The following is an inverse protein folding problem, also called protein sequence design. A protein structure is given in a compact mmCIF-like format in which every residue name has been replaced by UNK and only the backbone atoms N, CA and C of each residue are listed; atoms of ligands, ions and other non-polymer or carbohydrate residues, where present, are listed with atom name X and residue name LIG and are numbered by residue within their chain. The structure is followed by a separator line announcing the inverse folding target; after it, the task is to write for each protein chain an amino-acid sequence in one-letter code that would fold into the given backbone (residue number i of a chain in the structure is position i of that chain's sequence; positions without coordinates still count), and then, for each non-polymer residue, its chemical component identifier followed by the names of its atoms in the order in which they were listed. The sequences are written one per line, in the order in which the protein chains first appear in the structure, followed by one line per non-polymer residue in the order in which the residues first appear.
data_IF_686718891095
#
_entry.id   IF_686718891095
#
_cell.length_a   1.000
_cell.length_b   1.000
_cell.length_c   1.000
_cell.angle_alpha   90.00
_cell.angle_beta   90.00
_cell.angle_gamma   90.00
#
_symmetry.space_group_name_H-M   'P 1'
#
loop_
_entity.id
_entity.type
_entity.pdbx_description
1 polymer ?
#
# COMPACT_ATOMS: atom_id res chain seq x y z
N UNK A 1 -15.84 22.00 -6.05
CA UNK A 1 -14.65 21.25 -6.75
C UNK A 1 -13.39 21.55 -6.57
N UNK A 2 -13.32 21.19 -5.24
CA UNK A 2 -11.93 21.44 -4.41
C UNK A 2 -10.95 20.12 -5.11
N UNK A 3 -9.52 21.32 -5.49
CA UNK A 3 -8.46 21.35 -5.94
C UNK A 3 -7.70 19.92 -4.83
N UNK A 4 -7.42 18.55 -5.14
CA UNK A 4 -6.83 17.39 -4.67
C UNK A 4 -5.44 17.48 -4.78
N UNK A 5 -4.81 18.43 -5.21
CA UNK A 5 -3.43 18.55 -5.30
C UNK A 5 -2.64 19.98 -4.37
N UNK A 6 -3.61 20.44 -3.40
CA UNK A 6 -3.66 21.33 -2.74
C UNK A 6 -2.61 20.53 -1.06
N UNK A 7 -2.34 19.50 -1.15
CA UNK A 7 -2.18 18.75 0.36
C UNK A 7 -0.82 17.94 0.23
N UNK A 8 0.09 17.55 -0.75
CA UNK A 8 1.54 17.14 -0.66
C UNK A 8 1.71 17.66 0.34
N UNK A 9 2.92 16.74 0.72
CA UNK A 9 3.94 17.65 2.22
C UNK A 9 4.67 18.80 1.48
N UNK A 10 4.61 19.93 1.19
CA UNK A 10 5.11 21.17 1.34
C UNK A 10 7.20 21.03 1.09
N UNK A 11 7.24 21.69 0.17
CA UNK A 11 8.78 21.15 -0.29
C UNK A 11 10.06 21.50 1.21
N UNK A 12 10.63 20.35 1.30
CA UNK A 12 11.84 20.29 2.46
C UNK A 12 12.65 21.67 3.03
N UNK A 13 13.12 21.70 4.19
CA UNK A 13 13.60 22.93 5.00
C UNK A 13 14.16 24.09 3.96
N UNK A 14 13.33 25.55 4.26
CA UNK A 14 13.77 26.39 3.26
C UNK A 14 13.81 26.29 2.00
N UNK A 15 13.66 25.66 1.07
CA UNK A 15 13.96 25.88 -0.55
C UNK A 15 14.27 27.88 -0.99
N UNK A 16 13.42 28.74 0.03
CA UNK A 16 13.46 30.17 -0.29
C UNK A 16 15.25 30.54 -0.02
N UNK A 17 15.73 29.66 0.58
CA UNK A 17 17.28 30.24 1.01
C UNK A 17 18.36 29.17 0.19
N UNK A 18 17.90 28.92 -0.91
CA UNK A 18 19.08 27.93 -1.26
C UNK A 18 19.12 28.50 -2.78
N UNK A 19 20.44 28.58 -3.34
CA UNK A 19 20.67 29.23 -4.56
C UNK A 19 19.37 28.69 -6.22
N UNK A 20 19.77 29.73 -7.23
CA UNK A 20 18.91 29.29 -8.18
C UNK A 20 18.74 28.28 -8.78
N UNK A 21 20.18 27.74 -8.96
CA UNK A 21 20.64 26.21 -9.29
C UNK A 21 20.05 25.14 -9.33
N UNK A 22 20.47 24.87 -7.34
CA UNK A 22 20.02 24.03 -6.63
C UNK A 22 18.36 24.48 -6.48
N UNK A 23 17.63 25.28 -6.43
CA UNK A 23 15.84 25.64 -6.78
C UNK A 23 15.48 24.88 -8.06
N UNK A 24 16.51 24.78 -9.13
CA UNK A 24 16.07 24.59 -10.42
C UNK A 24 15.94 22.99 -10.47
N UNK A 25 17.16 22.34 -10.01
CA UNK A 25 17.22 21.19 -9.63
C UNK A 25 16.37 20.09 -8.78
N UNK A 26 15.85 21.07 -7.60
CA UNK A 26 14.90 20.57 -6.98
C UNK A 26 13.25 20.74 -7.39
N UNK A 27 12.83 21.82 -8.40
CA UNK A 27 11.80 21.59 -8.68
C UNK A 27 11.99 20.58 -10.08
N UNK A 28 12.75 20.38 -11.11
CA UNK A 28 13.46 19.83 -12.00
C UNK A 28 12.78 18.21 -11.09
N UNK A 29 13.67 17.62 -10.39
CA UNK A 29 13.38 16.39 -10.04
C UNK A 29 11.87 16.26 -9.23
N UNK A 30 11.71 16.90 -8.51
CA UNK A 30 9.87 16.74 -8.24
C UNK A 30 9.10 16.75 -9.23
N UNK A 31 9.05 17.12 -10.13
CA UNK A 31 8.07 17.45 -11.71
C UNK A 31 8.66 15.97 -12.32
N UNK A 32 9.75 15.72 -12.49
CA UNK A 32 9.96 14.35 -13.38
C UNK A 32 9.56 13.14 -12.40
N UNK A 33 9.47 13.43 -10.91
CA UNK A 33 9.11 12.32 -10.09
C UNK A 33 7.61 11.82 -10.51
N UNK A 34 6.85 13.83 -10.50
CA UNK A 34 5.08 13.23 -10.93
C UNK A 34 4.39 13.02 -11.82
N UNK A 35 5.45 13.62 -12.83
CA UNK A 35 4.70 13.78 -14.43
C UNK A 35 5.65 12.73 -15.46
N UNK A 36 5.16 12.18 -16.21
CA UNK A 36 5.59 11.68 -17.28
C UNK A 36 5.60 11.58 -18.79
N UNK A 37 6.32 11.22 -19.66
CA UNK A 37 5.95 11.80 -21.17
C UNK A 37 4.67 10.54 -21.50
N UNK A 38 3.63 11.46 -22.41
CA UNK A 38 2.70 10.89 -22.29
C UNK A 38 2.74 9.79 -23.02
N UNK A 39 3.72 9.35 -23.81
CA UNK A 39 4.02 7.61 -24.38
C UNK A 39 4.43 7.09 -24.13
N UNK A 40 4.57 7.21 -22.80
CA UNK A 40 4.99 5.72 -21.69
C UNK A 40 4.01 4.60 -21.37
N UNK A 41 3.07 5.50 -20.58
CA UNK A 41 1.93 4.77 -20.35
C UNK A 41 0.38 5.19 -20.67
N UNK A 42 0.07 6.48 -21.35
CA UNK A 42 -1.39 6.84 -21.59
C UNK A 42 -0.88 6.53 -23.11
N UNK A 43 -2.20 5.62 -23.60
CA UNK A 43 -2.33 4.72 -24.94
C UNK A 43 -2.40 5.96 -25.65
N UNK A 44 -2.23 5.57 -26.88
CA UNK A 44 -2.02 6.83 -28.24
C UNK A 44 -3.06 5.79 -29.15
N UNK A 45 -4.47 6.24 -29.30
CA UNK A 45 -5.07 6.48 -30.95
C UNK A 45 -4.33 6.69 -32.39
N UNK A 46 -3.95 5.37 -33.25
CA UNK A 46 -3.61 5.64 -34.10
C UNK A 46 -4.35 6.19 -34.95
N UNK A 47 -5.89 5.97 -34.93
CA UNK A 47 -6.62 5.96 -35.91
C UNK A 47 -7.53 7.73 -36.18
N UNK A 48 -6.93 8.32 -34.61
CA UNK A 48 -7.42 9.75 -34.07
C UNK A 48 -5.96 10.45 -34.27
N UNK A 49 -4.50 9.91 -34.04
CA UNK A 49 -3.25 10.26 -34.33
C UNK A 49 -3.33 12.01 -32.56
N UNK A 50 -3.77 11.01 -31.59
CA UNK A 50 -3.85 11.52 -30.20
C UNK A 50 -3.69 10.59 -29.17
N UNK A 51 -3.18 10.65 -27.93
CA UNK A 51 -3.03 10.33 -26.73
C UNK A 51 -4.75 10.51 -26.02
N UNK A 52 -4.89 9.18 -25.91
CA UNK A 52 -6.12 9.09 -24.54
C UNK A 52 -5.77 9.41 -23.25
N UNK A 53 -5.80 10.91 -22.45
CA UNK A 53 -6.02 11.29 -21.04
C UNK A 53 -6.91 9.92 -20.48
N UNK A 54 -6.89 8.77 -20.37
CA UNK A 54 -7.55 8.06 -19.56
C UNK A 54 -7.26 7.97 -17.90
N UNK A 55 -6.23 8.86 -17.52
CA UNK A 55 -5.24 8.67 -16.45
C UNK A 55 -5.36 10.42 -16.08
N UNK A 56 -5.78 11.19 -16.42
CA UNK A 56 -5.95 12.52 -15.92
C UNK A 56 -4.51 13.14 -16.72
N UNK A 57 -4.72 14.73 -17.31
CA UNK A 57 -4.12 15.14 -18.59
C UNK A 57 -5.19 15.97 -19.35
N UNK A 58 -4.44 16.58 -20.59
CA UNK A 58 -3.21 17.01 -20.59
C UNK A 58 -2.79 18.00 -19.62
N UNK A 59 -1.53 17.79 -18.99
CA UNK A 59 -0.97 18.85 -17.60
C UNK A 59 -0.09 19.63 -18.71
N UNK A 60 0.04 21.24 -18.10
CA UNK A 60 0.87 21.87 -19.09
C UNK A 60 2.47 22.47 -17.44
N UNK A 61 3.51 22.07 -18.18
CA UNK A 61 4.74 22.61 -16.92
C UNK A 61 4.52 23.71 -16.02
N UNK A 62 3.95 24.74 -16.54
CA UNK A 62 3.77 25.86 -16.25
C UNK A 62 2.49 26.10 -15.14
N UNK A 63 1.78 25.28 -15.31
CA UNK A 63 0.46 25.23 -14.40
C UNK A 63 0.33 24.21 -13.17
N UNK A 64 1.04 22.92 -13.76
CA UNK A 64 1.65 22.31 -12.28
C UNK A 64 2.97 23.12 -11.44
N UNK A 65 3.59 23.74 -12.22
CA UNK A 65 4.89 24.07 -10.94
C UNK A 65 4.63 25.13 -10.47
N UNK A 66 3.85 26.16 -11.05
CA UNK A 66 2.82 27.40 -10.14
C UNK A 66 2.31 27.02 -9.56
N UNK A 67 1.17 25.92 -9.64
CA UNK A 67 0.67 25.48 -8.32
C UNK A 67 1.44 24.93 -7.17
N UNK A 68 2.36 24.47 -7.43
CA UNK A 68 2.75 23.63 -6.32
C UNK A 68 4.53 24.80 -5.85
N UNK A 69 4.98 25.31 -6.60
CA UNK A 69 6.01 26.19 -5.81
C UNK A 69 5.57 27.75 -6.03
N UNK A 70 4.57 28.47 -6.25
CA UNK A 70 3.97 29.18 -6.39
C UNK A 70 4.18 30.25 -5.08
N UNK A 71 4.91 31.68 -4.57
CA UNK A 71 4.79 32.00 -3.41
C UNK A 71 6.24 31.39 -2.72
N UNK A 72 6.71 30.18 -3.13
CA UNK A 72 8.37 29.67 -2.94
C UNK A 72 9.30 30.27 -3.26
N UNK A 73 9.31 29.71 -4.70
CA UNK A 73 10.07 30.29 -5.83
C UNK A 73 10.01 31.38 -6.39
N UNK A 74 10.68 32.43 -6.83
CA UNK A 74 10.35 32.85 -7.70
C UNK A 74 9.75 32.41 -9.15
N UNK A 75 8.64 33.57 -9.77
CA UNK A 75 7.95 32.86 -10.58
C UNK A 75 8.61 33.00 -12.05
N UNK A 76 9.62 33.61 -12.41
CA UNK A 76 10.77 33.94 -13.30
C UNK A 76 11.33 32.50 -13.32
N UNK A 77 11.90 31.57 -12.54
CA UNK A 77 12.94 30.55 -12.32
C UNK A 77 11.48 29.57 -12.43
N UNK A 78 10.30 29.52 -11.85
CA UNK A 78 9.41 28.67 -12.75
C UNK A 78 9.03 28.96 -13.91
N UNK A 79 8.94 29.97 -14.63
CA UNK A 79 8.97 30.13 -15.88
C UNK A 79 9.57 29.32 -16.83
N UNK A 80 11.02 29.73 -16.61
CA UNK A 80 11.93 29.20 -16.92
C UNK A 80 12.42 27.64 -17.22
N UNK A 81 12.05 27.14 -16.02
CA UNK A 81 11.52 25.38 -16.21
C UNK A 81 11.18 24.83 -16.66
N UNK A 82 9.53 25.37 -16.97
CA UNK A 82 8.30 25.53 -17.09
C UNK A 82 8.39 25.65 -18.48
N UNK A 83 9.20 26.39 -19.33
CA UNK A 83 9.71 26.74 -20.66
C UNK A 83 10.67 25.80 -21.02
N UNK A 84 11.92 25.14 -19.86
CA UNK A 84 12.71 24.04 -20.59
C UNK A 84 11.77 22.69 -21.11
N UNK A 85 10.32 22.93 -19.72
CA UNK A 85 10.26 21.12 -19.93
C UNK A 85 8.92 21.06 -20.91
N UNK A 86 8.04 22.55 -21.30
CA UNK A 86 7.25 22.81 -22.29
C UNK A 86 8.43 22.19 -23.87
N UNK A 87 9.59 23.08 -24.09
CA UNK A 87 10.35 22.34 -25.03
C UNK A 87 10.37 21.18 -25.19
N UNK A 88 10.52 20.63 -24.62
CA UNK A 88 10.29 18.68 -24.62
C UNK A 88 9.46 18.04 -24.74
N UNK A 89 8.81 18.50 -24.16
CA UNK A 89 7.02 17.89 -24.03
C UNK A 89 5.73 18.93 -23.78
N UNK A 90 5.15 19.36 -24.62
CA UNK A 90 4.28 20.17 -24.26
C UNK A 90 3.10 19.78 -23.36
N UNK A 91 2.56 18.63 -23.70
CA UNK A 91 1.43 17.88 -22.47
C UNK A 91 2.12 16.89 -22.09
N UNK A 92 2.06 16.67 -20.50
CA UNK A 92 2.43 15.85 -19.77
C UNK A 92 1.65 14.95 -18.80
N UNK A 93 2.16 13.71 -18.83
CA UNK A 93 0.80 12.62 -18.47
C UNK A 93 1.44 12.69 -16.65
N UNK A 94 -0.17 12.54 -15.80
CA UNK A 94 0.66 12.28 -14.69
C UNK A 94 1.39 10.53 -14.58
N UNK A 95 2.64 11.03 -14.07
CA UNK A 95 2.79 9.69 -13.27
C UNK A 95 2.10 8.81 -11.97
N UNK A 96 1.89 7.86 -12.77
CA UNK A 96 0.67 6.93 -11.86
C UNK A 96 2.34 5.66 -10.93
N UNK A 97 2.95 6.38 -10.37
CA UNK A 97 3.17 5.54 -9.30
C UNK A 97 1.86 5.20 -7.97
N UNK A 98 2.47 4.33 -7.36
CA UNK A 98 1.27 3.67 -6.47
C UNK A 98 1.07 4.84 -5.03
N UNK A 99 1.94 5.77 -5.47
CA UNK A 99 1.83 6.70 -4.72
C UNK A 99 0.65 7.68 -4.45
N UNK A 100 -0.26 7.52 -5.69
CA UNK A 100 -1.54 8.42 -5.77
C UNK A 100 -2.02 8.04 -4.75
N UNK A 101 -2.84 6.47 -4.68
CA UNK A 101 -3.57 5.50 -3.99
C UNK A 101 -3.30 5.55 -2.85
N UNK A 102 -2.16 5.39 -2.36
CA UNK A 102 -1.10 5.14 -1.03
C UNK A 102 -1.38 6.67 -0.50
N UNK A 103 -1.15 7.71 -1.02
CA UNK A 103 -1.33 8.89 -0.21
C UNK A 103 -2.80 8.90 0.25
N UNK A 104 -3.60 8.46 -0.03
CA UNK A 104 -5.22 8.30 -0.10
C UNK A 104 -5.16 7.35 1.24
N UNK A 105 -4.41 5.91 1.52
CA UNK A 105 -4.64 4.84 2.30
C UNK A 105 -3.65 5.44 3.30
N UNK A 106 -2.55 5.68 3.27
CA UNK A 106 -1.22 6.27 3.99
C UNK A 106 -1.94 7.42 5.32
N UNK A 107 -3.10 8.14 5.02
CA UNK A 107 -3.82 8.91 6.31
C UNK A 107 -4.28 8.46 7.05
N UNK A 108 -4.96 6.88 6.89
CA UNK A 108 -5.58 6.12 7.77
C UNK A 108 -4.77 4.86 8.11
N UNK A 109 -3.57 5.15 8.89
CA UNK A 109 -3.22 3.88 9.47
C UNK A 109 -3.78 3.30 10.85
N UNK A 110 -4.54 3.14 10.89
CA UNK A 110 -5.69 2.47 11.74
C UNK A 110 -4.70 2.17 12.89
N UNK A 111 -5.06 2.73 14.34
CA UNK A 111 -4.33 2.75 15.27
C UNK A 111 -4.55 0.73 15.53
N UNK A 112 -4.02 0.34 15.88
CA UNK A 112 -3.88 -1.25 16.35
C UNK A 112 -5.04 -2.21 16.80
N UNK A 113 -5.35 -0.63 17.76
CA UNK A 113 -6.47 -1.13 18.44
C UNK A 113 -7.88 -0.94 17.98
N UNK A 114 -7.87 -0.22 16.63
CA UNK A 114 -8.97 -0.21 15.37
C UNK A 114 -9.39 -1.47 14.47
N UNK A 115 -7.76 -1.72 14.20
CA UNK A 115 -7.91 -2.87 13.25
C UNK A 115 -8.72 -4.19 13.08
N UNK A 116 -8.58 -4.54 14.45
CA UNK A 116 -9.18 -5.86 14.51
C UNK A 116 -10.87 -5.69 14.92
N UNK A 117 -11.37 -4.44 15.95
CA UNK A 117 -12.74 -4.50 15.66
C UNK A 117 -13.36 -4.52 14.39
N UNK A 118 -12.66 -3.92 13.77
CA UNK A 118 -13.22 -3.56 11.86
C UNK A 118 -13.25 -4.91 10.84
N UNK A 119 -12.22 -5.69 11.44
CA UNK A 119 -12.14 -6.94 10.67
C UNK A 119 -12.94 -8.21 11.67
N UNK A 120 -13.34 -8.29 12.72
CA UNK A 120 -14.50 -8.92 13.35
C UNK A 120 -15.58 -8.63 12.82
N UNK A 121 -16.27 -7.11 12.63
CA UNK A 121 -17.39 -6.74 12.30
C UNK A 121 -17.25 -6.97 10.45
N UNK A 122 -16.76 -7.56 10.25
CA UNK A 122 -16.85 -7.95 8.51
C UNK A 122 -16.76 -9.26 8.59
N UNK A 123 -16.15 -10.37 9.59
CA UNK A 123 -16.34 -11.46 9.49
C UNK A 123 -17.79 -11.75 10.38
N UNK A 124 -18.40 -10.93 11.36
CA UNK A 124 -19.93 -11.42 11.63
C UNK A 124 -20.77 -10.95 10.81
N UNK A 125 -20.58 -10.00 9.81
CA UNK A 125 -21.50 -9.55 9.23
C UNK A 125 -21.65 -10.69 7.67
N UNK A 126 -20.65 -11.37 7.45
CA UNK A 126 -20.46 -12.10 6.71
C UNK A 126 -20.69 -13.36 7.16
N UNK A 127 -20.58 -14.04 8.15
CA UNK A 127 -21.23 -15.09 9.05
C UNK A 127 -22.63 -14.81 8.60
N UNK A 128 -23.51 -14.13 9.03
CA UNK A 128 -24.58 -13.69 9.27
C UNK A 128 -25.83 -13.84 7.77
N UNK A 129 -24.80 -13.32 6.82
CA UNK A 129 -25.41 -12.90 5.72
C UNK A 129 -25.36 -14.41 5.05
N UNK A 130 -24.34 -15.52 5.26
CA UNK A 130 -24.28 -16.75 5.27
C UNK A 130 -25.31 -17.80 5.87
N UNK A 131 -25.62 -17.49 6.93
CA UNK A 131 -26.69 -17.74 7.96
C UNK A 131 -27.84 -17.69 7.34
N UNK A 132 -28.21 -16.52 6.66
CA UNK A 132 -29.74 -16.29 6.46
C UNK A 132 -29.69 -16.08 4.98
N UNK A 133 -29.02 -16.59 4.09
CA UNK A 133 -29.21 -17.05 3.07
C UNK A 133 -29.05 -18.39 2.61
N UNK A 134 -28.91 -19.67 3.65
CA UNK A 134 -28.82 -20.74 3.73
C UNK A 134 -29.65 -21.64 3.43
N UNK A 135 -30.66 -21.32 3.23
CA UNK A 135 -32.23 -21.78 2.60
C UNK A 135 -32.44 -21.74 1.00
N UNK A 136 -31.54 -20.44 0.24
CA UNK A 136 -31.78 -20.12 -1.00
C UNK A 136 -30.06 -20.64 -1.77
N UNK A 137 -29.06 -21.04 -0.93
CA UNK A 137 -28.10 -21.46 -1.18
C UNK A 137 -27.34 -20.60 -2.45
N UNK A 138 -27.37 -20.01 -2.78
CA UNK A 138 -26.56 -18.86 -3.32
C UNK A 138 -25.01 -18.87 -3.73
N UNK A 139 -24.33 -19.69 -4.61
CA UNK A 139 -23.16 -19.90 -5.08
C UNK A 139 -22.67 -18.62 -5.15
N UNK A 140 -23.58 -17.56 -5.69
CA UNK A 140 -22.71 -16.52 -6.04
C UNK A 140 -22.51 -15.83 -4.74
N UNK A 141 -23.29 -15.64 -3.69
CA UNK A 141 -23.29 -14.55 -3.09
C UNK A 141 -22.25 -16.07 -2.12
N UNK A 142 -22.04 -16.65 -2.11
CA UNK A 142 -21.58 -17.54 -1.06
C UNK A 142 -19.99 -17.34 -1.68
N UNK A 143 -19.53 -17.37 -2.88
CA UNK A 143 -18.25 -16.68 -3.64
C UNK A 143 -17.41 -15.51 -3.03
N UNK A 144 -18.96 -14.55 -2.85
CA UNK A 144 -18.49 -13.24 -3.01
C UNK A 144 -18.41 -13.05 -1.44
N UNK A 145 -19.03 -13.60 -0.04
CA UNK A 145 -18.61 -13.63 0.94
C UNK A 145 -17.14 -14.11 1.51
N UNK A 146 -16.94 -15.24 1.10
CA UNK A 146 -15.68 -16.17 0.70
C UNK A 146 -14.30 -14.98 0.52
N UNK A 147 -14.59 -13.88 -0.81
CA UNK A 147 -13.90 -13.43 -1.29
C UNK A 147 -13.73 -11.93 -0.12
N UNK A 148 -14.81 -11.38 0.27
CA UNK A 148 -14.18 -10.34 1.77
C UNK A 148 -13.82 -10.82 2.76
N UNK A 149 -14.15 -12.12 3.48
CA UNK A 149 -13.73 -12.93 4.49
C UNK A 149 -11.44 -12.50 4.25
N UNK A 150 -11.25 -13.21 3.43
CA UNK A 150 -9.62 -13.07 2.93
C UNK A 150 -9.76 -11.89 2.33
N UNK A 151 -10.09 -10.97 1.97
CA UNK A 151 -9.60 -9.22 2.08
C UNK A 151 -9.67 -8.78 3.40
N UNK A 152 -10.76 -9.51 3.67
CA UNK A 152 -10.92 -8.39 5.14
C UNK A 152 -9.55 -9.14 6.44
N UNK A 153 -9.08 -10.54 6.20
CA UNK A 153 -8.22 -10.87 6.74
C UNK A 153 -6.91 -10.09 6.32
N UNK A 154 -6.57 -10.13 4.86
CA UNK A 154 -4.98 -9.53 4.18
C UNK A 154 -5.64 -7.85 4.48
N UNK A 155 -6.02 -7.20 4.93
CA UNK A 155 -6.02 -5.83 5.57
C UNK A 155 -5.75 -5.89 6.67
N UNK A 156 -6.62 -6.49 7.37
CA UNK A 156 -6.09 -6.62 9.15
C UNK A 156 -4.73 -6.78 9.12
N UNK A 157 -4.01 -7.65 8.73
CA UNK A 157 -2.63 -8.61 8.65
C UNK A 157 -1.68 -7.62 7.52
N UNK A 158 -1.78 -6.70 7.28
CA UNK A 158 -1.14 -5.11 6.72
C UNK A 158 -1.13 -4.01 6.96
N UNK A 159 -2.54 -4.11 7.71
CA UNK A 159 -2.91 -2.26 8.83
C UNK A 159 -1.92 -2.96 10.08
N UNK A 160 -2.67 -4.06 10.91
CA UNK A 160 -1.79 -4.20 11.84
C UNK A 160 -0.05 -3.93 11.97
N UNK A 161 0.21 -5.11 10.73
CA UNK A 161 1.99 -5.18 10.70
C UNK A 161 2.70 -3.54 10.33
N UNK A 162 1.97 -2.66 9.83
CA UNK A 162 2.27 -1.71 9.73
C UNK A 162 2.26 -0.75 10.23
N UNK A 163 1.23 -0.82 11.05
CA UNK A 163 0.73 -0.33 12.79
C UNK A 163 2.31 -0.31 13.47
N UNK A 164 2.39 -1.49 13.85
CA UNK A 164 3.28 -2.05 14.43
C UNK A 164 4.92 -1.70 14.07
N UNK A 165 5.76 -1.30 13.09
CA UNK A 165 6.54 -1.37 12.17
C UNK A 165 6.46 0.26 12.45
N UNK A 166 5.60 0.95 12.18
CA UNK A 166 5.34 2.56 11.85
C UNK A 166 6.17 2.94 13.65
N UNK A 167 5.13 2.11 14.61
CA UNK A 167 5.14 3.04 15.97
C UNK A 167 6.67 2.49 16.67
N UNK A 168 6.81 1.50 16.33
CA UNK A 168 8.09 0.88 16.93
C UNK A 168 9.79 1.17 15.94
N UNK A 169 10.30 2.27 16.64
CA UNK A 169 11.71 1.97 15.73
C UNK A 169 12.56 0.85 15.40
N UNK A 170 12.51 -0.09 16.76
CA UNK A 170 12.93 -1.49 16.83
C UNK A 170 13.27 -2.46 15.45
N UNK A 171 11.31 -2.30 15.34
CA UNK A 171 10.45 -2.96 14.69
C UNK A 171 10.89 -3.09 12.92
N UNK A 172 11.01 -0.90 12.88
CA UNK A 172 11.61 -0.75 11.64
C UNK A 172 12.57 -1.23 11.21
N UNK A 173 13.75 -0.84 12.29
CA UNK A 173 15.04 -1.57 11.94
C UNK A 173 14.96 -2.41 11.35
N UNK A 174 14.13 -3.67 12.26
CA UNK A 174 14.21 -5.22 11.76
C UNK A 174 13.98 -5.41 10.30
N UNK A 175 12.76 -5.02 9.96
CA UNK A 175 11.71 -4.69 8.48
C UNK A 175 13.04 -4.13 7.67
N UNK A 176 13.58 -2.94 7.56
CA UNK A 176 14.79 -2.64 6.63
C UNK A 176 15.79 -3.56 6.49
N UNK A 177 16.37 -4.46 7.74
CA UNK A 177 17.49 -5.11 7.96
C UNK A 177 17.02 -6.63 7.16
N UNK A 178 15.75 -6.61 6.72
CA UNK A 178 15.28 -7.84 6.70
C UNK A 178 14.85 -8.13 5.33
N UNK A 179 14.32 -6.68 4.64
CA UNK A 179 13.67 -6.64 3.66
C UNK A 179 14.07 -6.76 2.27
N UNK A 180 14.75 -7.50 1.72
CA UNK A 180 15.63 -7.81 0.32
C UNK A 180 15.70 -6.82 -0.40
N UNK A 181 14.78 -6.11 -1.38
CA UNK A 181 14.87 -4.44 -1.74
C UNK A 181 15.99 -3.65 -1.11
N UNK A 182 15.97 -3.39 0.19
CA UNK A 182 16.78 -2.91 1.20
C UNK A 182 18.01 -3.39 1.11
N UNK A 183 18.37 -4.51 1.08
CA UNK A 183 19.79 -5.52 1.57
C UNK A 183 20.13 -4.85 0.32
N UNK A 184 19.83 -4.93 -0.63
CA UNK A 184 20.30 -4.90 -1.99
C UNK A 184 20.97 -3.53 -2.29
N UNK A 185 20.55 -2.54 -1.77
CA UNK A 185 21.16 -1.19 -2.00
C UNK A 185 22.58 -1.04 -1.49
N UNK A 186 22.97 -0.17 -2.10
CA UNK A 186 24.24 0.43 -1.01
C UNK A 186 24.45 2.22 -1.57
N UNK A 187 24.73 2.72 -0.31
CA UNK A 187 24.77 4.35 0.05
C UNK A 187 25.99 4.79 0.32
N UNK A 188 26.33 6.05 -0.15
CA UNK A 188 27.82 6.62 0.33
C UNK A 188 27.74 7.03 1.61
N UNK A 189 28.55 7.30 2.49
CA UNK A 189 28.47 7.86 4.09
C UNK A 189 28.06 9.19 3.88
N UNK A 190 28.08 10.10 2.94
CA UNK A 190 27.98 11.46 2.43
C UNK A 190 26.12 11.32 3.06
N UNK A 191 25.33 10.34 2.03
CA UNK A 191 24.02 10.63 1.79
C UNK A 191 23.36 9.69 3.43
N UNK A 192 24.14 9.13 4.21
CA UNK A 192 23.36 8.60 5.72
C UNK A 192 22.19 9.65 6.07
N UNK A 193 22.54 10.68 6.23
CA UNK A 193 21.56 11.23 7.31
C UNK A 193 20.16 11.89 6.10
N UNK A 194 20.38 11.71 5.37
CA UNK A 194 18.92 11.85 4.26
C UNK A 194 18.70 10.10 4.11
N UNK A 195 19.25 9.59 4.15
CA UNK A 195 19.14 8.04 3.77
C UNK A 195 17.80 7.67 5.45
N UNK A 196 18.79 8.18 6.20
CA UNK A 196 17.92 7.69 7.66
C UNK A 196 16.42 8.64 7.93
N UNK A 197 16.38 10.14 7.13
CA UNK A 197 15.53 11.12 7.10
C UNK A 197 14.36 10.05 6.59
N UNK A 198 14.62 10.04 5.25
CA UNK A 198 13.56 9.11 4.56
C UNK A 198 13.21 7.90 4.57
N UNK A 199 13.96 6.68 5.37
CA UNK A 199 14.08 5.48 5.56
C UNK A 199 12.43 5.10 6.00
N UNK A 200 11.98 5.69 7.04
CA UNK A 200 10.72 5.26 7.64
C UNK A 200 9.18 5.67 6.39
N UNK A 201 9.54 6.69 5.51
CA UNK A 201 8.60 6.71 4.20
C UNK A 201 9.19 6.11 3.62
N UNK A 202 10.07 5.47 2.71
CA UNK A 202 10.58 4.92 2.08
C UNK A 202 10.07 2.67 2.61
N UNK A 203 10.35 2.80 4.00
CA UNK A 203 9.32 1.46 4.17
C UNK A 203 8.33 1.25 4.60
N UNK A 204 7.44 2.49 4.75
CA UNK A 204 5.85 2.72 4.48
C UNK A 204 5.60 2.34 2.84
N UNK A 205 6.10 3.10 2.31
CA UNK A 205 5.99 2.51 0.82
C UNK A 205 6.03 1.28 0.26
N UNK A 206 7.10 0.28 0.55
CA UNK A 206 7.45 -0.66 0.77
C UNK A 206 6.59 -1.23 1.31
N UNK A 207 5.71 -1.41 2.29
CA UNK A 207 4.48 -2.24 2.81
C UNK A 207 3.15 -2.63 2.23
N UNK A 208 3.06 -1.14 1.69
CA UNK A 208 1.74 -0.62 0.87
C UNK A 208 1.90 -1.36 -0.32
N UNK A 209 3.04 -1.34 -1.20
CA UNK A 209 3.05 -2.55 -2.39
C UNK A 209 3.15 -3.81 -2.47
N UNK A 210 3.24 -3.95 -0.89
CA UNK A 210 3.39 -5.58 -0.63
C UNK A 210 1.91 -6.65 -0.91
N UNK A 211 2.55 -7.41 -1.65
CA UNK A 211 1.05 -8.56 -2.17
C UNK A 211 0.74 -9.29 -0.57
N UNK A 212 0.05 -8.65 0.38
CA UNK A 212 -0.77 -9.39 1.02
C UNK A 212 -1.02 -10.62 1.20
N UNK A 213 -1.66 -10.50 0.22
CA UNK A 213 -2.28 -11.83 -0.90
C UNK A 213 -1.29 -13.34 -0.36
N UNK A 214 -0.18 -12.92 -0.32
CA UNK A 214 0.73 -14.33 -0.50
C UNK A 214 0.76 -14.77 1.33
N UNK A 215 0.44 -15.58 1.36
CA UNK A 215 0.46 -15.98 2.96
C UNK A 215 1.74 -16.41 3.66
N UNK A 216 2.52 -17.02 2.59
CA UNK A 216 3.69 -17.83 3.18
C UNK A 216 4.77 -16.52 3.20
N UNK A 217 4.45 -15.35 2.37
CA UNK A 217 5.24 -14.29 2.63
C UNK A 217 4.77 -13.64 3.59
N UNK A 218 3.40 -13.19 4.10
CA UNK A 218 3.59 -12.78 5.01
C UNK A 218 3.43 -13.46 6.55
N UNK A 219 3.38 -14.95 6.59
CA UNK A 219 4.18 -15.26 7.36
C UNK A 219 5.50 -15.26 7.83
N UNK A 220 6.66 -14.93 6.71
CA UNK A 220 7.65 -15.01 7.11
C UNK A 220 7.93 -13.86 7.41
N UNK A 221 7.43 -12.15 7.26
CA UNK A 221 7.73 -11.41 7.96
C UNK A 221 6.77 -10.83 9.38
N UNK A 222 6.20 -11.39 9.78
CA UNK A 222 5.71 -11.57 11.06
C UNK A 222 6.71 -12.53 12.18
N UNK A 223 7.19 -13.63 11.67
CA UNK A 223 8.20 -14.26 12.22
C UNK A 223 9.33 -13.40 11.99
N UNK A 224 9.97 -13.17 11.19
CA UNK A 224 11.45 -12.33 10.80
C UNK A 224 11.54 -10.88 11.58
N UNK A 225 10.27 -10.55 11.62
CA UNK A 225 10.50 -8.94 12.08
C UNK A 225 9.79 -8.50 13.35
N UNK A 226 8.52 -9.42 13.67
CA UNK A 226 7.60 -9.52 14.95
C UNK A 226 7.78 -10.34 15.69
N UNK A 227 8.56 -11.10 15.34
CA UNK A 227 9.01 -12.47 16.31
C UNK A 227 7.48 -13.53 16.72
N UNK A 228 6.67 -13.10 15.71
CA UNK A 228 5.25 -13.77 16.03
C UNK A 228 5.20 -15.15 14.70
N UNK A 229 4.82 -15.81 15.34
CA UNK A 229 4.39 -17.65 14.73
C UNK A 229 2.96 -17.88 14.51
N UNK A 230 2.74 -18.01 13.79
CA UNK A 230 0.58 -18.12 12.99
C UNK A 230 1.00 -19.44 13.68
N UNK A 231 -0.23 -20.04 14.03
CA UNK A 231 -1.03 -21.22 14.57
C UNK A 231 -0.89 -22.30 13.37
N UNK A 232 -0.74 -23.98 13.61
CA UNK A 232 -0.83 -24.77 13.10
C UNK A 232 -1.40 -24.94 11.97
N UNK A 233 -2.47 -24.49 11.94
CA UNK A 233 -3.68 -24.62 11.21
C UNK A 233 -3.31 -23.80 9.24
N UNK A 234 -2.34 -23.72 8.84
CA UNK A 234 -1.24 -24.06 7.50
C UNK A 234 -1.95 -24.99 6.74
N UNK A 235 -2.12 -25.44 6.91
CA UNK A 235 -2.73 -26.06 5.85
C UNK A 235 -4.59 -25.60 5.00
N UNK A 236 -4.99 -25.64 6.45
CA UNK A 236 -6.52 -24.75 6.19
C UNK A 236 -6.51 -23.08 5.34
N UNK A 237 -5.17 -22.92 5.75
CA UNK A 237 -5.38 -21.43 5.57
C UNK A 237 -5.03 -21.39 3.87
N UNK A 238 -3.73 -22.34 3.51
CA UNK A 238 -2.93 -22.80 2.12
C UNK A 238 -4.38 -22.87 1.46
N UNK A 239 -5.14 -23.71 1.99
CA UNK A 239 -6.29 -24.20 1.24
C UNK A 239 -7.04 -23.03 0.99
N UNK A 240 -7.72 -22.40 1.59
CA UNK A 240 -8.09 -21.02 1.69
C UNK A 240 -8.01 -20.19 0.49
N UNK A 241 -6.43 -19.78 0.14
CA UNK A 241 -5.70 -18.82 -0.67
C UNK A 241 -5.84 -19.80 -1.65
N UNK A 242 -5.74 -20.64 -2.20
CA UNK A 242 -5.98 -21.49 -3.58
C UNK A 242 -7.29 -21.36 -3.62
N UNK A 243 -8.78 -21.48 -2.86
CA UNK A 243 -10.22 -21.77 -3.13
C UNK A 243 -10.34 -20.36 -3.83
N UNK A 244 -9.55 -19.37 -2.77
CA UNK A 244 -10.30 -17.85 -3.20
C UNK A 244 -9.69 -17.36 -4.79
N UNK A 245 -8.00 -18.31 -4.82
CA UNK A 245 -8.04 -18.05 -6.35
C UNK A 245 -8.38 -18.29 -7.79
N UNK A 246 -8.89 -19.61 -6.82
CA UNK A 246 -9.97 -20.03 -8.19
C UNK A 246 -11.29 -19.67 -8.13
N UNK A 247 -11.62 -18.99 -7.10
CA UNK A 247 -12.91 -18.41 -7.60
C UNK A 247 -12.60 -16.93 -8.15
N UNK A 248 -12.21 -16.00 -7.91
CA UNK A 248 -11.83 -15.53 -8.66
C UNK A 248 -11.39 -15.74 -9.70
N UNK A 249 -10.38 -16.14 -10.19
CA UNK A 249 -10.05 -16.30 -11.75
C UNK A 249 -11.03 -17.29 -12.78
N UNK A 250 -11.96 -18.60 -12.20
CA UNK A 250 -12.40 -19.34 -13.01
C UNK A 250 -13.78 -19.75 -12.24
N UNK A 251 -14.74 -18.37 -11.31
CA UNK A 251 -15.57 -18.46 -10.85
C UNK A 251 -16.12 -19.63 -10.03
N UNK A 252 -14.95 -20.43 -9.50
CA UNK A 252 -14.60 -21.82 -8.51
C UNK A 252 -14.76 -22.72 -9.50
N UNK A 253 -14.34 -22.76 -10.84
CA UNK A 253 -14.50 -24.16 -12.11
C UNK A 253 -13.04 -24.11 -11.59
N UNK A 254 -12.98 -25.71 -11.48
CA UNK A 254 -11.53 -26.21 -11.63
C UNK A 254 -11.04 -26.49 -13.02
N UNK A 255 -9.74 -26.71 -13.17
CA UNK A 255 -9.02 -26.95 -14.31
C UNK A 255 -9.44 -28.55 -15.02
N UNK A 256 -9.83 -29.61 -14.10
CA UNK A 256 -10.28 -30.92 -14.44
C UNK A 256 -11.79 -31.19 -14.41
N UNK A 257 -12.79 -30.23 -14.59
CA UNK A 257 -14.41 -30.20 -13.78
C UNK A 257 -14.64 -29.20 -12.82
N UNK A 258 -15.83 -28.47 -12.86
CA UNK A 258 -16.18 -27.35 -11.63
C UNK A 258 -15.67 -27.86 -10.43
N UNK A 259 -15.01 -26.97 -9.74
CA UNK A 259 -14.96 -27.28 -8.16
C UNK A 259 -16.53 -27.28 -7.50
N UNK A 260 -17.03 -27.65 -6.16
CA UNK A 260 -18.38 -28.04 -5.48
C UNK A 260 -18.35 -26.42 -5.68
N UNK A 261 -19.78 -25.98 -5.75
CA UNK A 261 -20.31 -24.80 -5.32
C UNK A 261 -20.01 -24.36 -4.11
N UNK A 262 -19.46 -23.37 -3.59
CA UNK A 262 -19.05 -22.69 -2.63
C UNK A 262 -20.64 -22.28 -1.77
N UNK A 263 -20.55 -22.97 -0.37
CA UNK A 263 -21.99 -23.26 0.33
C UNK A 263 -22.07 -21.98 1.65
N UNK A 264 -23.33 -21.87 2.10
CA UNK A 264 -22.99 -21.43 3.19
C UNK A 264 -21.95 -21.92 4.58
N UNK A 265 -22.15 -23.17 4.69
CA UNK A 265 -20.68 -24.19 5.29
C UNK A 265 -19.71 -23.65 5.24
N UNK A 266 -18.94 -23.67 4.00
CA UNK A 266 -17.82 -23.34 3.69
C UNK A 266 -17.28 -21.82 4.11
N UNK A 267 -18.52 -20.87 3.63
CA UNK A 267 -18.54 -19.65 4.10
C UNK A 267 -18.04 -19.52 5.73
N UNK A 268 -18.87 -19.99 6.60
CA UNK A 268 -18.64 -19.97 7.96
C UNK A 268 -17.78 -20.61 8.78
N UNK A 269 -16.99 -21.76 7.99
CA UNK A 269 -15.83 -22.65 8.43
C UNK A 269 -14.70 -21.69 8.25
N UNK A 270 -14.67 -20.93 6.73
CA UNK A 270 -13.58 -19.71 6.83
C UNK A 270 -13.70 -18.84 7.53
N UNK A 271 -15.07 -18.20 8.15
CA UNK A 271 -15.22 -17.13 9.30
C UNK A 271 -14.44 -17.73 10.59
N UNK A 272 -14.72 -18.53 11.04
CA UNK A 272 -14.25 -19.41 11.53
C UNK A 272 -12.46 -19.12 12.01
N UNK A 273 -11.68 -19.75 10.45
CA UNK A 273 -10.63 -19.60 10.36
C UNK A 273 -9.55 -17.72 10.54
N UNK A 274 -10.31 -17.55 9.67
CA UNK A 274 -9.96 -15.97 9.73
C UNK A 274 -10.44 -15.39 11.02
N UNK A 275 -11.19 -15.40 12.05
CA UNK A 275 -11.30 -15.01 13.32
C UNK A 275 -10.40 -15.52 14.08
N UNK A 276 -9.93 -16.89 14.15
CA UNK A 276 -9.19 -17.72 14.91
C UNK A 276 -7.61 -16.96 14.40
N UNK A 277 -7.33 -16.44 13.50
CA UNK A 277 -6.18 -16.09 13.20
C UNK A 277 -6.00 -14.70 13.57
N UNK A 278 -6.99 -14.08 13.29
CA UNK A 278 -6.58 -12.61 13.52
C UNK A 278 -6.64 -12.24 15.44
N UNK A 279 -7.42 -13.50 15.89
CA UNK A 279 -7.54 -12.92 17.53
C UNK A 279 -6.23 -13.14 17.78
N UNK A 280 -5.34 -14.56 17.36
CA UNK A 280 -3.77 -14.78 17.51
C UNK A 280 -2.80 -13.44 17.58
N UNK A 281 -3.14 -13.46 16.08
CA UNK A 281 -2.17 -12.45 15.78
C UNK A 281 -2.62 -11.30 16.66
N UNK A 282 -3.59 -10.61 17.11
CA UNK A 282 -3.80 -9.23 17.81
C UNK A 282 -3.12 -9.74 18.88
N UNK A 283 -3.12 -10.80 19.65
CA UNK A 283 -2.71 -10.99 21.49
C UNK A 283 -1.26 -10.68 21.05
N UNK A 284 -0.61 -11.85 20.23
CA UNK A 284 0.93 -11.42 19.93
C UNK A 284 1.47 -10.40 20.02
N UNK A 285 0.43 -9.55 19.11
CA UNK A 285 1.13 -7.83 18.68
C UNK A 285 0.59 -7.34 19.57
N UNK A 286 -0.01 -6.96 20.45
CA UNK A 286 -0.65 -6.31 22.23
C UNK A 286 0.44 -7.10 23.10
N UNK A 287 1.33 -8.11 23.20
CA UNK A 287 2.52 -8.73 23.82
C UNK A 287 3.86 -7.91 23.62
N UNK A 288 3.65 -7.84 22.23
CA UNK A 288 4.76 -7.39 21.66
C UNK A 288 4.69 -5.52 21.74
N UNK A 289 3.93 -4.88 21.72
CA UNK A 289 3.83 -3.76 21.82
C UNK A 289 4.16 -3.48 23.30
N UNK A 290 3.32 -3.99 24.52
CA UNK A 290 3.71 -3.87 26.13
C UNK A 290 4.94 -4.68 26.23
N UNK A 291 5.80 -5.17 25.68
CA UNK A 291 7.54 -5.39 25.64
C UNK A 291 7.86 -4.37 25.32
N UNK A 292 7.73 -3.84 24.18
CA UNK A 292 8.99 -2.43 23.90
C UNK A 292 8.22 -1.32 24.20
N UNK A 293 7.05 -1.22 24.68
CA UNK A 293 6.49 0.12 25.02
C UNK A 293 7.35 0.28 26.97
N UNK A 294 7.64 -1.02 27.55
CA UNK A 294 8.49 -0.93 28.87
C UNK A 294 10.05 -1.23 28.79
N UNK A 295 10.39 -0.95 27.18
CA UNK A 295 12.10 -0.73 27.31
C UNK A 295 12.55 -1.92 27.78
N UNK A 296 11.79 -3.10 27.76
CA UNK A 296 12.34 -4.85 27.81
C UNK A 296 13.23 -5.34 26.72
N UNK A 297 12.91 -4.37 25.66
CA UNK A 297 13.59 -5.01 24.10
C UNK A 297 14.68 -4.82 24.26
N UNK A 298 15.50 -3.63 24.55
CA UNK A 298 16.95 -3.30 24.72
C UNK A 298 17.65 -4.44 24.54
N UNK A 299 17.51 -5.27 25.63
CA UNK A 299 18.43 -6.37 25.90
C UNK A 299 19.00 -7.71 24.98
N UNK A 300 18.79 -7.37 23.13
CA UNK A 300 18.52 -8.15 22.74
C UNK A 300 19.37 -6.90 21.48
N UNK A 301 20.62 -6.38 21.63
CA UNK A 301 21.17 -5.57 20.42
C UNK A 301 22.51 -6.33 20.64
#
# INVERSE_FOLDING_TARGET
MSNAFACCPGPGPDLRLEDCETQLEIMESWFRGHFEYPSARTPYDQDQGRHQWIWGGPYRACDVLAGHFGGIVPDDAIQDLAALLDAECPEWAPRWDADGLDAYLARDVCSIADCLPVCLDAIDSAAELARQEAAAASPALCRALYVQLMASLETYLADAFLGMVMRHTELLRRFVENHPPFQAETMRLADVFAEYESIRERARTALYDMGWHNAERVRLLYRNVLGLVFPTEQAELLRAVRRRHDILHRGGAGKEGGLPAVGPAEVAELAGLVRGLALHVDEGLQRIHGQLARGEGRARL
#
